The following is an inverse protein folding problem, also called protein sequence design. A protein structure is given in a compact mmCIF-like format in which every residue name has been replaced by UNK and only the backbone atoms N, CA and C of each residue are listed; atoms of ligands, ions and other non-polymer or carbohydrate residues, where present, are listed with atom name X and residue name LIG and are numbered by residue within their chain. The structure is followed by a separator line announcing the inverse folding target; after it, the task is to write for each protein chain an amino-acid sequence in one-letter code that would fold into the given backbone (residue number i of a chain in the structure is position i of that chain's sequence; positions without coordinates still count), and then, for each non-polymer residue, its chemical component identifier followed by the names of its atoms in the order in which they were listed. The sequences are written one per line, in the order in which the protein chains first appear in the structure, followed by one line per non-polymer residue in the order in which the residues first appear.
data_IF_625478150414
#
_entry.id   IF_625478150414
#
_cell.length_a   1.000
_cell.length_b   1.000
_cell.length_c   1.000
_cell.angle_alpha   90.00
_cell.angle_beta   90.00
_cell.angle_gamma   90.00
#
_symmetry.space_group_name_H-M   'P 1'
#
loop_
_entity.id
_entity.type
_entity.pdbx_description
1 polymer ?
#
# COMPACT_ATOMS: atom_id res chain seq x y z
N UNK A 1 -7.25 -4.21 -29.74
CA UNK A 1 -6.72 -3.84 -28.70
C UNK A 1 -7.67 -3.18 -28.05
N UNK A 2 -8.73 -2.47 -28.07
CA UNK A 2 -9.94 -2.23 -27.09
C UNK A 2 -10.85 -3.68 -26.72
N UNK A 3 -10.73 -4.92 -27.82
CA UNK A 3 -11.88 -5.88 -27.19
C UNK A 3 -10.72 -6.39 -25.91
N UNK A 4 -10.06 -6.39 -25.92
CA UNK A 4 -8.96 -6.80 -24.52
C UNK A 4 -9.17 -6.29 -22.83
N UNK A 5 -9.59 -4.91 -23.61
CA UNK A 5 -9.57 -3.77 -22.54
C UNK A 5 -11.21 -3.82 -21.86
N UNK A 6 -11.89 -4.29 -22.86
CA UNK A 6 -13.45 -4.18 -22.30
C UNK A 6 -13.68 -5.71 -22.18
N UNK A 7 -12.90 -6.64 -22.34
CA UNK A 7 -13.24 -7.82 -22.41
C UNK A 7 -13.90 -8.74 -21.01
N UNK A 8 -14.21 -9.59 -20.70
CA UNK A 8 -14.77 -10.31 -19.81
C UNK A 8 -13.86 -10.20 -18.47
N UNK A 9 -14.58 -9.73 -17.22
CA UNK A 9 -13.18 -9.77 -16.50
C UNK A 9 -13.70 -11.00 -15.34
N UNK A 10 -12.69 -11.68 -15.70
CA UNK A 10 -12.71 -13.25 -14.80
C UNK A 10 -13.35 -13.38 -13.12
N UNK A 11 -14.38 -14.33 -12.51
CA UNK A 11 -14.93 -15.12 -11.77
C UNK A 11 -13.32 -15.05 -10.87
N UNK A 12 -12.73 -16.21 -11.62
CA UNK A 12 -11.83 -16.88 -10.98
C UNK A 12 -10.18 -16.93 -11.82
N UNK A 13 -9.46 -16.98 -11.59
CA UNK A 13 -7.81 -16.70 -12.21
C UNK A 13 -7.18 -18.60 -12.08
N UNK A 14 -6.40 -18.96 -13.19
CA UNK A 14 -5.57 -20.22 -12.90
C UNK A 14 -4.46 -20.10 -12.24
N UNK A 15 -3.42 -20.78 -11.74
CA UNK A 15 -2.33 -21.23 -10.88
C UNK A 15 -1.41 -20.45 -11.47
N UNK A 16 -1.18 -20.27 -12.73
CA UNK A 16 -0.28 -19.76 -14.20
C UNK A 16 -0.48 -17.97 -13.74
N UNK A 17 -1.98 -17.71 -13.76
CA UNK A 17 -2.35 -16.09 -14.34
C UNK A 17 -2.04 -15.83 -12.26
N UNK A 18 -2.39 -16.51 -11.27
CA UNK A 18 -2.54 -16.32 -9.93
C UNK A 18 -0.76 -15.99 -9.80
N UNK A 19 -0.02 -16.62 -9.95
CA UNK A 19 1.40 -16.83 -9.52
C UNK A 19 2.01 -15.47 -10.11
N UNK A 20 1.61 -14.93 -11.58
CA UNK A 20 2.15 -13.92 -12.33
C UNK A 20 1.48 -12.84 -11.46
N UNK A 21 0.48 -12.83 -11.02
CA UNK A 21 0.17 -11.35 -10.44
C UNK A 21 0.46 -11.63 -9.04
N UNK A 22 0.74 -12.43 -8.53
CA UNK A 22 1.46 -12.41 -7.00
C UNK A 22 2.80 -11.90 -6.97
N UNK A 23 3.65 -12.04 -8.65
CA UNK A 23 4.82 -11.71 -8.84
C UNK A 23 5.02 -10.30 -9.08
N UNK A 24 4.29 -9.91 -9.52
CA UNK A 24 4.14 -8.25 -9.73
C UNK A 24 3.84 -7.65 -8.73
N UNK A 25 2.51 -7.85 -7.93
CA UNK A 25 2.46 -7.25 -6.24
C UNK A 25 3.87 -7.71 -5.30
N UNK A 26 4.30 -8.82 -5.44
CA UNK A 26 5.47 -8.93 -4.63
C UNK A 26 6.65 -8.25 -4.93
N UNK A 27 6.80 -7.95 -6.29
CA UNK A 27 8.18 -7.18 -6.64
C UNK A 27 7.69 -5.11 -6.10
N UNK A 28 6.53 -4.93 -6.45
CA UNK A 28 6.30 -3.95 -6.13
C UNK A 28 6.22 -3.84 -5.14
N UNK A 29 5.54 -4.12 -4.38
CA UNK A 29 5.31 -4.19 -2.21
C UNK A 29 6.83 -4.05 -1.88
N UNK A 30 7.69 -5.06 -2.07
CA UNK A 30 8.81 -5.37 -1.54
C UNK A 30 9.69 -4.06 -2.47
N UNK A 31 10.15 -3.43 -3.35
CA UNK A 31 10.23 -2.66 -3.60
C UNK A 31 10.35 -1.32 -2.92
N UNK A 32 8.96 -0.83 -1.99
CA UNK A 32 8.63 0.05 -1.32
C UNK A 32 9.41 -0.24 -0.29
N UNK A 33 9.70 -1.83 0.85
CA UNK A 33 10.50 -1.55 1.69
C UNK A 33 12.08 -1.64 1.38
N UNK A 34 12.36 -2.20 0.27
CA UNK A 34 14.14 -1.42 -0.19
C UNK A 34 14.37 -0.63 -0.29
N UNK A 35 13.34 0.10 -1.07
CA UNK A 35 13.87 1.54 -1.19
C UNK A 35 13.88 2.63 0.27
N UNK A 36 12.90 2.18 1.11
CA UNK A 36 12.43 2.90 2.04
C UNK A 36 13.37 2.66 3.20
N UNK A 37 13.87 1.06 3.37
CA UNK A 37 14.96 0.76 4.48
C UNK A 37 16.36 1.10 4.28
N UNK A 38 16.61 0.95 2.89
CA UNK A 38 18.22 1.68 2.33
C UNK A 38 18.35 2.87 2.72
N UNK A 39 17.21 3.66 2.38
CA UNK A 39 16.79 4.91 2.29
C UNK A 39 17.19 5.23 3.99
N UNK A 40 16.53 4.95 4.77
CA UNK A 40 16.97 5.56 6.22
C UNK A 40 18.15 5.00 6.74
N UNK A 41 18.30 3.00 6.24
CA UNK A 41 19.31 2.54 6.68
C UNK A 41 21.07 3.93 6.49
N UNK A 42 21.59 3.64 5.41
CA UNK A 42 21.86 4.36 5.24
C UNK A 42 22.02 5.99 6.01
N UNK A 43 21.05 6.68 5.87
CA UNK A 43 21.60 7.90 6.72
C UNK A 43 22.03 7.73 8.22
N UNK A 44 21.14 6.39 8.65
CA UNK A 44 21.24 6.12 10.12
C UNK A 44 22.91 5.53 10.40
N UNK A 45 23.60 5.40 9.33
CA UNK A 45 24.69 4.56 9.65
C UNK A 45 25.89 6.00 8.81
N UNK A 46 25.28 6.83 8.55
CA UNK A 46 26.34 8.03 8.31
C UNK A 46 26.13 9.27 9.44
N UNK A 47 27.54 9.24 9.83
CA UNK A 47 28.01 10.40 10.91
C UNK A 47 27.55 11.70 10.66
N UNK A 48 27.06 12.06 9.34
CA UNK A 48 26.70 13.73 8.42
C UNK A 48 25.15 13.41 8.75
N UNK A 49 24.07 12.29 9.09
CA UNK A 49 22.47 12.14 8.74
C UNK A 49 22.26 11.60 9.63
N UNK A 50 22.79 11.08 10.56
CA UNK A 50 21.95 10.45 11.89
C UNK A 50 21.27 11.22 12.65
N UNK A 51 21.89 12.19 13.14
CA UNK A 51 20.87 13.54 13.82
C UNK A 51 19.87 14.18 13.02
N UNK A 52 20.09 14.69 11.97
CA UNK A 52 18.63 15.49 11.19
C UNK A 52 18.16 13.93 11.36
N UNK A 53 18.10 13.00 10.63
CA UNK A 53 17.06 11.40 10.42
C UNK A 53 16.48 11.65 11.97
N UNK A 54 16.85 11.30 13.25
CA UNK A 54 16.53 11.15 14.63
C UNK A 54 15.52 12.10 15.00
N UNK A 55 15.94 13.30 14.47
CA UNK A 55 15.16 15.07 14.73
C UNK A 55 14.17 15.04 13.85
N UNK A 56 13.83 14.60 12.71
CA UNK A 56 12.71 14.78 11.76
C UNK A 56 11.48 13.31 12.37
N UNK A 57 12.33 12.18 12.88
CA UNK A 57 11.42 11.00 13.42
C UNK A 57 10.57 11.40 14.74
N UNK A 58 11.47 12.54 15.63
CA UNK A 58 10.78 12.66 16.47
C UNK A 58 10.64 14.17 16.85
N UNK A 59 10.25 15.09 15.85
CA UNK A 59 9.90 16.07 15.40
C UNK A 59 8.18 15.97 15.99
N UNK A 60 7.46 17.56 16.39
CA UNK A 60 5.85 17.48 16.73
C UNK A 60 5.02 16.22 15.87
N UNK A 61 5.45 16.28 15.08
CA UNK A 61 4.49 16.26 13.75
C UNK A 61 5.57 15.00 13.07
N UNK A 62 6.25 14.20 13.76
CA UNK A 62 7.11 13.12 13.40
C UNK A 62 6.68 12.03 13.89
N UNK A 63 6.85 10.38 13.48
CA UNK A 63 5.84 9.06 13.62
C UNK A 63 6.33 8.69 15.26
N UNK A 64 7.40 9.61 16.02
CA UNK A 64 7.54 9.01 17.25
C UNK A 64 7.17 10.10 18.03
N UNK A 65 6.14 10.27 17.98
CA UNK A 65 5.34 10.71 18.99
C UNK A 65 5.44 10.40 21.15
N UNK A 66 5.09 11.32 21.50
CA UNK A 66 5.40 11.30 23.52
C UNK A 66 5.24 10.12 23.95
N UNK A 67 3.84 9.42 23.06
CA UNK A 67 3.68 7.92 23.92
C UNK A 67 4.48 7.47 23.39
N UNK A 68 4.68 7.09 22.10
CA UNK A 68 6.03 5.96 21.66
C UNK A 68 7.52 6.39 22.64
N UNK A 69 7.85 7.57 22.47
CA UNK A 69 8.85 8.12 23.13
C UNK A 69 9.31 7.19 24.73
N UNK A 70 7.94 7.55 25.47
CA UNK A 70 7.42 7.26 26.80
C UNK A 70 7.90 5.68 26.62
N UNK A 71 6.96 4.43 25.13
CA UNK A 71 6.43 3.37 25.85
C UNK A 71 8.35 2.95 25.17
N UNK A 72 8.41 3.15 24.52
CA UNK A 72 10.15 2.72 23.82
C UNK A 72 11.09 3.15 24.59
N UNK A 73 11.26 4.48 24.96
CA UNK A 73 12.70 4.89 25.50
C UNK A 73 12.70 5.56 26.67
N UNK A 74 11.79 5.30 27.73
CA UNK A 74 11.46 5.86 29.27
C UNK A 74 11.89 4.47 30.06
N UNK A 75 12.05 3.08 29.92
CA UNK A 75 11.72 2.70 31.08
C UNK A 75 13.56 1.54 30.74
N UNK A 76 13.51 0.72 31.35
CA UNK A 76 14.68 -0.28 31.56
C UNK A 76 15.05 -0.61 30.16
N UNK A 77 14.83 -0.56 29.01
CA UNK A 77 14.91 -0.81 27.81
C UNK A 77 15.94 0.64 26.90
N UNK A 78 16.04 1.85 27.56
CA UNK A 78 16.38 3.10 27.13
C UNK A 78 17.80 2.87 27.40
N UNK A 79 18.44 2.07 27.92
CA UNK A 79 19.26 1.66 27.60
C UNK A 79 20.25 1.38 26.64
N UNK A 80 19.98 0.39 25.78
CA UNK A 80 19.84 -0.24 24.54
C UNK A 80 19.43 0.55 23.46
N UNK A 81 18.24 0.52 23.72
CA UNK A 81 17.16 1.13 22.79
C UNK A 81 17.36 2.47 22.15
N UNK A 82 18.19 3.45 21.86
CA UNK A 82 18.67 4.44 21.54
C UNK A 82 17.52 5.05 20.14
N UNK A 83 16.98 5.95 20.06
CA UNK A 83 16.09 6.67 19.01
C UNK A 83 16.47 6.23 17.39
N UNK A 84 18.06 6.14 17.61
CA UNK A 84 18.76 5.70 16.35
C UNK A 84 18.52 4.36 16.00
N UNK A 85 19.70 3.83 17.69
CA UNK A 85 19.24 2.30 16.93
C UNK A 85 18.26 1.65 16.90
N UNK A 86 17.12 2.34 17.36
CA UNK A 86 15.89 1.88 16.78
C UNK A 86 15.75 1.92 15.11
N UNK A 87 15.72 3.02 14.82
CA UNK A 87 15.23 3.22 13.23
C UNK A 87 16.50 2.40 12.97
N UNK A 88 17.80 2.11 12.99
CA UNK A 88 18.43 1.89 12.62
C UNK A 88 18.13 -0.30 12.18
N UNK A 89 17.79 -0.67 13.20
CA UNK A 89 17.21 -1.92 13.22
C UNK A 89 15.86 -2.08 12.39
N UNK A 90 15.06 -1.18 12.60
CA UNK A 90 13.92 -1.08 11.57
C UNK A 90 13.88 -0.89 10.45
N UNK A 91 15.09 -0.07 9.67
CA UNK A 91 15.21 0.22 8.79
C UNK A 91 15.99 -0.96 8.25
N UNK A 92 16.97 -1.77 9.24
CA UNK A 92 17.40 -3.14 8.25
C UNK A 92 16.10 -4.40 8.23
N UNK A 93 15.81 -4.09 9.09
CA UNK A 93 14.73 -5.09 9.06
C UNK A 93 13.57 -5.40 7.89
N UNK A 94 12.98 -4.04 7.98
CA UNK A 94 12.57 -3.22 6.86
C UNK A 94 13.11 -3.80 5.05
N UNK A 95 14.80 -3.69 5.09
CA UNK A 95 15.56 -3.72 3.66
C UNK A 95 15.37 -5.17 3.78
N UNK A 96 15.58 -5.66 4.82
CA UNK A 96 16.08 -7.35 4.79
C UNK A 96 14.50 -8.47 4.47
N UNK A 97 13.91 -7.68 4.76
CA UNK A 97 12.57 -8.50 4.54
C UNK A 97 11.89 -7.83 3.24
N UNK A 98 12.26 -6.37 2.80
CA UNK A 98 11.84 -6.14 0.92
C UNK A 98 12.44 -7.25 0.00
N UNK A 99 13.73 -7.75 0.69
CA UNK A 99 14.68 -7.92 -0.26
C UNK A 99 14.17 -9.41 -0.04
N UNK A 100 13.62 -10.05 0.85
CA UNK A 100 13.30 -11.85 1.00
C UNK A 100 11.98 -11.55 0.66
N UNK A 101 11.12 -10.48 0.24
CA UNK A 101 9.87 -10.44 -0.19
C UNK A 101 9.85 -10.66 -1.71
N UNK A 102 10.83 -9.75 -2.57
CA UNK A 102 11.39 -9.66 -3.92
C UNK A 102 11.39 -10.97 -4.21
N UNK A 103 12.73 -11.65 -3.39
CA UNK A 103 13.05 -12.60 -4.01
C UNK A 103 12.20 -14.13 -3.69
N UNK A 104 10.94 -13.84 -3.38
CA UNK A 104 9.76 -14.52 -2.57
C UNK A 104 9.87 -15.37 -1.94
N UNK A 105 10.86 -14.99 -0.32
CA UNK A 105 11.06 -15.80 0.54
C UNK A 105 10.50 -15.48 1.45
N UNK A 106 9.22 -16.46 2.45
CA UNK A 106 8.52 -16.25 3.11
C UNK A 106 7.22 -15.17 2.63
N UNK A 107 6.97 -15.75 1.96
CA UNK A 107 5.65 -14.23 1.25
C UNK A 107 4.67 -14.49 2.06
N UNK A 108 4.04 -15.55 2.24
CA UNK A 108 3.27 -15.62 3.02
C UNK A 108 3.00 -14.78 4.61
N UNK A 109 4.38 -15.18 5.16
CA UNK A 109 4.70 -15.17 6.42
C UNK A 109 4.85 -13.40 6.57
N UNK A 110 5.40 -12.90 5.45
CA UNK A 110 5.83 -11.62 5.46
C UNK A 110 4.56 -10.56 5.02
N UNK A 111 4.15 -11.24 4.32
CA UNK A 111 2.69 -10.37 4.03
C UNK A 111 1.44 -10.61 4.35
N UNK A 112 1.49 -11.34 5.57
CA UNK A 112 0.18 -11.64 7.07
C UNK A 112 1.16 -10.26 7.51
N UNK A 113 2.07 -10.57 8.28
CA UNK A 113 2.82 -9.40 9.19
C UNK A 113 2.52 -8.22 8.57
N UNK A 114 2.70 -7.70 7.02
CA UNK A 114 3.04 -6.16 6.63
C UNK A 114 1.75 -5.83 6.11
N UNK A 115 0.41 -6.80 6.17
CA UNK A 115 -1.08 -6.33 6.08
C UNK A 115 -1.26 -5.52 7.52
N UNK A 116 -1.18 -6.26 9.02
CA UNK A 116 -1.40 -5.67 9.95
C UNK A 116 -0.36 -4.58 10.19
N UNK A 117 1.15 -4.52 9.86
CA UNK A 117 2.13 -3.86 10.37
C UNK A 117 1.90 -2.22 9.63
N UNK A 118 1.24 -1.76 8.26
CA UNK A 118 0.38 -1.38 7.59
C UNK A 118 -0.19 -0.34 8.98
N UNK A 119 -1.34 -0.85 10.00
CA UNK A 119 -2.28 -0.28 10.55
C UNK A 119 -1.50 0.38 11.65
N UNK A 120 -0.22 0.04 12.32
CA UNK A 120 0.42 0.46 13.08
C UNK A 120 0.93 2.06 13.01
N UNK A 121 0.94 2.48 11.64
CA UNK A 121 1.45 3.33 11.67
C UNK A 121 -0.24 4.65 11.82
N UNK A 122 -1.20 4.04 11.49
CA UNK A 122 -2.15 4.55 11.75
C UNK A 122 -2.25 4.99 13.02
N UNK A 123 -2.06 3.87 13.71
CA UNK A 123 -2.45 3.98 15.71
C UNK A 123 -1.37 5.00 15.81
N UNK A 124 -0.04 5.12 15.25
CA UNK A 124 0.98 6.13 15.70
C UNK A 124 0.69 7.30 15.76
N UNK A 125 0.03 7.64 14.48
CA UNK A 125 0.02 9.52 14.08
C UNK A 125 -0.72 10.22 15.43
N UNK A 126 0.18 10.96 15.85
CA UNK A 126 -1.00 11.84 17.02
C UNK A 126 -2.11 12.44 16.25
N UNK A 127 -2.72 12.47 17.18
CA UNK A 127 -4.44 13.01 16.66
C UNK A 127 -4.35 13.99 18.18
N UNK A 128 -4.87 14.99 18.04
CA UNK A 128 -5.24 16.12 18.83
C UNK A 128 -6.77 16.28 18.61
N UNK A 129 -7.24 16.11 19.75
CA UNK A 129 -9.09 15.59 19.53
C UNK A 129 -9.36 16.53 20.58
N UNK A 130 -8.68 17.81 20.99
CA UNK A 130 -9.13 18.47 21.74
C UNK A 130 -9.48 20.16 21.48
N UNK A 131 -10.27 20.79 21.95
CA UNK A 131 -10.78 22.17 21.83
C UNK A 131 -9.72 23.21 22.61
N UNK A 132 -9.34 23.93 21.49
CA UNK A 132 -8.78 24.83 22.09
C UNK A 132 -7.04 24.84 22.16
N UNK A 133 -6.58 23.90 21.08
CA UNK A 133 -5.29 23.84 20.76
C UNK A 133 -5.00 24.60 19.46
N UNK A 134 -3.74 25.61 19.27
CA UNK A 134 -3.47 26.39 17.99
C UNK A 134 -3.43 25.33 16.99
N UNK A 135 -4.40 26.45 15.67
CA UNK A 135 -4.16 25.79 14.57
C UNK A 135 -2.92 25.26 13.43
N UNK A 136 -1.43 25.71 14.41
CA UNK A 136 -0.81 25.75 13.66
C UNK A 136 0.06 24.73 13.07
N UNK A 137 -0.03 23.65 13.75
CA UNK A 137 0.29 22.31 13.50
C UNK A 137 -0.18 21.18 12.77
N UNK A 138 -0.86 21.41 11.72
CA UNK A 138 -1.44 20.86 10.68
C UNK A 138 -1.55 19.26 10.87
N UNK A 139 -0.86 18.80 11.54
CA UNK A 139 -0.88 16.99 11.33
C UNK A 139 -2.10 16.73 12.57
N UNK A 140 -2.41 17.24 13.45
CA UNK A 140 -3.04 17.01 14.83
C UNK A 140 -4.60 17.54 14.28
N UNK A 141 -4.84 18.02 13.03
CA UNK A 141 -6.46 17.78 12.89
C UNK A 141 -6.74 17.26 11.97
N UNK A 142 -5.71 16.73 11.41
CA UNK A 142 -6.54 15.82 9.86
C UNK A 142 -6.53 13.84 10.38
N UNK A 143 -7.44 13.34 10.74
CA UNK A 143 -7.49 12.06 10.93
C UNK A 143 -6.47 11.44 10.54
N UNK A 144 -5.91 10.38 11.45
CA UNK A 144 -5.05 9.59 11.07
C UNK A 144 -4.93 8.56 10.00
N UNK A 145 -6.09 8.29 10.12
CA UNK A 145 -6.64 7.14 8.85
C UNK A 145 -6.61 7.09 7.22
N UNK A 146 -6.47 9.15 7.15
CA UNK A 146 -6.49 9.86 6.23
C UNK A 146 -5.46 10.25 5.89
N UNK A 147 -4.88 10.34 6.33
CA UNK A 147 -2.96 10.72 6.19
C UNK A 147 -2.31 9.57 5.91
N UNK A 148 -2.53 8.43 6.29
CA UNK A 148 -1.98 7.26 6.24
C UNK A 148 -2.93 6.38 5.30
N UNK A 149 -3.82 6.49 4.39
CA UNK A 149 -4.56 5.91 3.71
C UNK A 149 -3.89 5.70 2.36
N UNK A 150 -2.67 5.83 1.67
CA UNK A 150 -1.62 4.50 1.23
C UNK A 150 -1.30 3.90 2.18
N UNK A 151 -0.86 3.41 3.15
CA UNK A 151 -0.81 2.84 4.12
C UNK A 151 -1.77 1.68 4.61
N UNK A 152 -2.90 1.99 4.57
CA UNK A 152 -4.18 1.22 4.64
C UNK A 152 -4.24 0.64 3.14
N UNK A 153 -4.33 1.18 1.80
CA UNK A 153 -3.98 0.97 0.77
C UNK A 153 -3.26 -0.06 0.60
N UNK A 154 -1.78 -0.01 1.09
CA UNK A 154 -0.92 -1.36 1.12
C UNK A 154 -1.41 -2.71 1.75
N UNK A 155 -1.90 -2.14 2.68
CA UNK A 155 -2.53 -3.38 3.83
C UNK A 155 -3.70 -4.05 3.31
N UNK A 156 -4.59 -3.79 2.45
CA UNK A 156 -5.10 -4.65 1.46
C UNK A 156 -4.33 -5.42 -0.17
N UNK A 157 -3.15 -4.80 -0.30
CA UNK A 157 -2.80 -5.42 -1.15
C UNK A 157 -1.75 -6.75 -0.69
N UNK A 158 -1.40 -6.54 0.51
CA UNK A 158 -1.01 -7.61 1.07
C UNK A 158 -1.27 -8.63 1.84
N UNK A 159 -2.30 -8.09 2.10
CA UNK A 159 -3.93 -9.27 2.04
C UNK A 159 -4.35 -10.39 0.58
N UNK A 160 -4.33 -9.59 -0.41
CA UNK A 160 -3.83 -10.39 -1.68
C UNK A 160 -2.97 -10.92 -1.78
N UNK A 161 -1.61 -10.63 -1.72
CA UNK A 161 -0.55 -11.34 -1.85
C UNK A 161 -0.49 -12.84 -1.16
N UNK A 162 -0.72 -12.51 0.30
CA UNK A 162 -1.06 -13.68 1.59
C UNK A 162 -1.50 -14.55 0.95
N UNK A 163 -3.32 -14.24 0.26
CA UNK A 163 -4.12 -15.43 -0.73
C UNK A 163 -3.20 -15.97 -1.48
N UNK A 164 -2.65 -15.11 -3.25
CA UNK A 164 -2.29 -15.95 -3.97
C UNK A 164 -1.09 -16.49 -3.70
N UNK A 165 -0.30 -16.24 -2.84
CA UNK A 165 1.18 -17.08 -2.55
C UNK A 165 2.12 -16.60 -2.54
N UNK A 166 3.30 -17.21 -3.02
CA UNK A 166 4.58 -16.76 -2.90
C UNK A 166 5.07 -16.49 -4.82
N UNK A 167 3.96 -16.70 -5.66
CA UNK A 167 4.03 -16.41 -6.96
C UNK A 167 4.78 -17.08 -7.77
N UNK A 168 5.47 -16.68 -9.01
CA UNK A 168 6.20 -17.00 -10.15
C UNK A 168 7.76 -16.89 -9.63
N UNK A 169 8.61 -17.47 -10.04
CA UNK A 169 10.00 -17.66 -9.29
C UNK A 169 10.30 -17.60 -8.53
N UNK A 170 9.36 -17.58 -7.24
CA UNK A 170 9.77 -17.60 -5.85
C UNK A 170 10.92 -18.72 -5.38
N UNK A 171 11.31 -18.51 -4.16
CA UNK A 171 12.48 -18.98 -3.58
C UNK A 171 11.83 -19.98 -2.64
N UNK A 172 10.71 -19.67 -2.27
CA UNK A 172 9.70 -20.58 -1.64
C UNK A 172 9.14 -21.82 -2.57
N UNK A 173 9.12 -21.80 -3.28
CA UNK A 173 9.09 -23.31 -4.34
C UNK A 173 9.82 -23.56 -4.13
N UNK A 174 10.81 -22.51 -4.69
CA UNK A 174 12.55 -23.68 -5.56
C UNK A 174 13.34 -24.26 -4.37
N UNK A 175 13.49 -23.69 -3.32
CA UNK A 175 13.71 -23.80 -1.94
C UNK A 175 12.93 -25.30 -0.76
N UNK A 176 11.62 -24.76 -0.96
CA UNK A 176 10.89 -25.66 -0.04
C UNK A 176 9.70 -25.95 -0.47
N UNK A 177 9.62 -26.27 -1.71
CA UNK A 177 8.51 -26.52 -2.68
C UNK A 177 7.07 -26.43 -2.06
N UNK A 178 7.21 -25.16 -1.68
CA UNK A 178 5.74 -24.57 -1.03
C UNK A 178 5.51 -23.16 -1.63
N UNK A 179 4.29 -22.94 -1.12
CA UNK A 179 4.01 -21.41 -1.46
C UNK A 179 3.07 -21.17 -2.74
N UNK A 180 2.81 -21.99 -3.59
CA UNK A 180 2.38 -21.59 -4.83
C UNK A 180 0.79 -21.55 -4.99
N UNK A 181 0.51 -20.61 -6.08
CA UNK A 181 -0.93 -20.51 -6.18
C UNK A 181 -1.97 -21.74 -6.13
N UNK A 182 -2.62 -21.31 -5.65
CA UNK A 182 -4.20 -22.85 -5.32
C UNK A 182 -4.41 -23.43 -7.10
N UNK A 183 -4.95 -24.26 -7.70
CA UNK A 183 -4.91 -24.56 -8.95
C UNK A 183 -5.94 -23.41 -9.32
N UNK A 184 -6.99 -22.97 -8.78
CA UNK A 184 -7.95 -21.94 -9.55
C UNK A 184 -8.10 -21.09 -7.95
N UNK A 185 -7.86 -19.81 -8.37
CA UNK A 185 -7.95 -18.83 -7.28
C UNK A 185 -9.60 -17.91 -7.88
N UNK A 186 -10.38 -17.63 -6.47
CA UNK A 186 -11.14 -16.68 -6.60
C UNK A 186 -10.79 -15.40 -6.72
N UNK A 187 -11.16 -14.69 -7.95
CA UNK A 187 -10.50 -13.53 -7.92
C UNK A 187 -11.62 -12.32 -7.70
N UNK A 188 -13.04 -12.81 -7.41
CA UNK A 188 -14.03 -11.86 -7.12
C UNK A 188 -13.94 -11.04 -5.76
N UNK A 189 -13.50 -11.69 -4.91
CA UNK A 189 -12.89 -11.77 -3.77
C UNK A 189 -11.45 -10.98 -3.62
N UNK A 190 -10.39 -11.36 -4.25
CA UNK A 190 -9.21 -10.46 -4.34
C UNK A 190 -8.90 -9.66 -5.42
N UNK A 191 -9.51 -9.81 -6.36
CA UNK A 191 -9.93 -8.73 -7.33
C UNK A 191 -10.48 -7.50 -6.83
N UNK A 192 -11.79 -7.58 -6.28
CA UNK A 192 -12.26 -6.78 -5.54
C UNK A 192 -11.59 -5.91 -4.22
N UNK A 193 -10.93 -6.80 -3.85
CA UNK A 193 -9.90 -6.28 -2.43
C UNK A 193 -9.00 -5.52 -2.99
N UNK A 194 -8.42 -6.21 -4.02
CA UNK A 194 -7.21 -4.95 -5.01
C UNK A 194 -7.80 -4.11 -5.31
N UNK A 195 -8.38 -3.88 -5.94
CA UNK A 195 -9.71 -2.75 -6.28
C UNK A 195 -9.95 -1.39 -5.34
N UNK A 196 -10.39 -2.40 -4.36
CA UNK A 196 -11.34 -1.16 -3.14
C UNK A 196 -9.37 -0.58 -2.53
N UNK A 197 -8.22 -1.76 -2.76
CA UNK A 197 -6.97 -0.78 -2.01
C UNK A 197 -6.61 0.33 -2.20
N UNK A 198 -7.03 0.21 -3.89
CA UNK A 198 -6.24 1.59 -4.84
C UNK A 198 -7.51 2.74 -4.73
N UNK A 199 -8.63 2.38 -4.73
CA UNK A 199 -9.60 2.87 -4.86
C UNK A 199 -9.82 4.27 -3.68
N UNK A 200 -9.93 3.76 -2.80
CA UNK A 200 -9.39 4.24 -1.42
C UNK A 200 -8.85 5.57 -1.34
N UNK A 201 -7.31 5.19 -1.83
CA UNK A 201 -6.20 6.58 -2.17
C UNK A 201 -6.97 7.22 -2.88
N UNK A 202 -7.52 6.91 -4.05
CA UNK A 202 -7.91 7.86 -5.02
C UNK A 202 -9.48 8.98 -3.86
N UNK A 203 -10.21 8.17 -3.73
CA UNK A 203 -11.15 8.59 -2.95
C UNK A 203 -10.74 9.74 -2.07
N UNK A 204 -10.08 9.10 -1.23
CA UNK A 204 -9.73 9.85 0.49
C UNK A 204 -9.02 11.13 -0.30
N UNK A 205 -8.19 11.31 -1.11
CA UNK A 205 -7.49 12.38 -2.08
C UNK A 205 -8.14 13.55 -2.63
N UNK A 206 -9.34 12.90 -3.14
CA UNK A 206 -9.98 13.38 -3.83
C UNK A 206 -11.42 14.39 -2.79
N UNK A 207 -11.76 13.58 -1.99
CA UNK A 207 -12.67 14.11 -0.88
C UNK A 207 -12.22 15.27 -0.04
N UNK A 208 -10.55 14.62 0.21
CA UNK A 208 -10.12 15.56 1.76
C UNK A 208 -9.09 16.48 0.50
N UNK A 209 -9.38 16.78 -0.77
CA UNK A 209 -7.86 17.52 -1.48
C UNK A 209 -8.28 18.99 -0.54
N UNK A 210 -6.94 19.42 -0.38
CA UNK A 210 -6.71 20.91 0.35
C UNK A 210 -6.47 20.75 1.89
N UNK A 211 -6.77 19.34 2.61
CA UNK A 211 -6.21 19.20 3.71
C UNK A 211 -5.02 19.21 4.08
N UNK A 212 -4.42 19.68 5.21
CA UNK A 212 -2.83 19.44 5.46
C UNK A 212 -2.78 18.06 5.91
N UNK A 213 -1.76 17.48 5.44
CA UNK A 213 -1.08 16.52 5.06
C UNK A 213 -1.63 15.50 4.45
N UNK A 214 -2.58 15.62 3.67
CA UNK A 214 -3.37 14.67 3.13
C UNK A 214 -2.71 14.38 1.42
N UNK A 215 -2.19 13.82 0.86
CA UNK A 215 -1.57 13.77 -0.10
C UNK A 215 -1.99 13.22 -1.86
N UNK A 216 -2.61 14.28 -2.06
CA UNK A 216 -3.59 13.74 -3.55
C UNK A 216 -2.43 13.61 -4.51
N UNK A 217 -2.87 13.23 -5.40
CA UNK A 217 -2.08 12.66 -6.90
C UNK A 217 -1.85 13.78 -7.89
N UNK A 218 -2.93 14.43 -8.25
CA UNK A 218 -3.41 15.67 -9.01
C UNK A 218 -4.27 16.83 -8.07
N UNK A 219 -4.31 18.14 -8.53
CA UNK A 219 -4.90 18.92 -8.02
C UNK A 219 -6.57 19.49 -9.25
N UNK A 220 -7.01 17.95 -8.85
CA UNK A 220 -8.35 17.60 -10.08
C UNK A 220 -9.23 16.73 -8.81
N UNK A 221 -9.30 17.05 -7.62
CA UNK A 221 -10.25 16.68 -7.26
C UNK A 221 -11.53 15.63 -7.46
N UNK A 222 -12.12 16.11 -8.03
CA UNK A 222 -13.16 15.60 -9.09
C UNK A 222 -12.39 14.27 -9.65
N UNK A 223 -12.04 14.66 -10.79
CA UNK A 223 -11.05 13.31 -11.03
C UNK A 223 -10.75 12.38 -10.37
N UNK A 224 -10.50 12.42 -9.28
CA UNK A 224 -10.21 11.48 -8.16
C UNK A 224 -11.41 11.09 -7.80
N UNK A 225 -12.18 11.65 -7.60
CA UNK A 225 -13.27 11.07 -6.65
C UNK A 225 -14.14 10.24 -8.01
N UNK A 226 -14.25 10.40 -9.01
CA UNK A 226 -14.44 9.82 -9.95
C UNK A 226 -14.00 8.40 -10.45
N UNK A 227 -12.79 8.47 -10.55
CA UNK A 227 -11.70 7.39 -10.77
C UNK A 227 -12.09 6.26 -9.73
N UNK A 228 -11.84 6.71 -8.34
CA UNK A 228 -11.96 5.62 -7.21
C UNK A 228 -13.46 5.35 -7.17
N UNK A 229 -14.70 6.00 -6.93
CA UNK A 229 -16.49 5.51 -7.49
C UNK A 229 -16.25 4.21 -8.84
N UNK A 230 -15.77 4.77 -9.83
CA UNK A 230 -15.54 4.31 -10.77
C UNK A 230 -14.85 2.97 -10.68
N UNK A 231 -13.74 3.07 -9.86
CA UNK A 231 -12.77 2.06 -9.39
C UNK A 231 -14.16 0.90 -8.46
N UNK A 232 -14.39 1.42 -7.41
CA UNK A 232 -14.66 0.44 -6.12
C UNK A 232 -16.14 0.00 -6.15
N UNK A 233 -17.10 0.74 -7.73
CA UNK A 233 -17.80 0.20 -8.20
C UNK A 233 -17.73 -1.05 -9.59
N UNK A 234 -16.61 -0.85 -9.55
CA UNK A 234 -16.29 -2.31 -10.87
C UNK A 234 -16.72 -1.94 -12.05
N UNK A 235 -16.80 -0.62 -12.46
CA UNK A 235 -17.40 -0.31 -13.83
C UNK A 235 -16.26 -0.52 -14.58
N UNK A 236 -15.66 -0.45 -16.04
CA UNK A 236 -14.62 -0.55 -16.80
C UNK A 236 -13.11 -0.10 -16.21
N UNK A 237 -13.07 -1.09 -15.02
CA UNK A 237 -12.29 -1.51 -14.33
C UNK A 237 -10.96 -1.45 -15.22
N UNK A 238 -10.87 -2.04 -16.18
CA UNK A 238 -9.53 -2.04 -17.19
C UNK A 238 -8.91 -0.56 -17.36
N UNK A 239 -9.99 0.55 -18.06
CA UNK A 239 -9.95 1.55 -18.08
C UNK A 239 -9.81 2.25 -17.18
N UNK A 240 -10.19 2.65 -16.46
CA UNK A 240 -10.32 3.31 -14.59
C UNK A 240 -8.68 2.95 -14.11
N UNK A 241 -8.22 1.86 -14.15
CA UNK A 241 -7.21 1.15 -13.77
C UNK A 241 -6.42 1.91 -14.42
N UNK A 242 -5.98 1.92 -15.85
CA UNK A 242 -4.99 2.62 -16.60
C UNK A 242 -5.47 3.92 -16.38
N UNK A 243 -6.60 4.62 -16.33
CA UNK A 243 -6.33 6.47 -16.05
C UNK A 243 -5.55 5.97 -14.52
N UNK A 244 -5.73 5.11 -13.46
CA UNK A 244 -4.85 5.69 -11.89
C UNK A 244 -4.31 5.28 -12.07
N UNK A 245 -3.06 4.52 -13.22
CA UNK A 245 -2.22 4.13 -13.15
C UNK A 245 -1.31 5.24 -13.61
N UNK A 246 -1.98 5.33 -15.09
CA UNK A 246 -1.43 7.34 -15.66
C UNK A 246 -1.60 8.16 -14.31
N UNK A 247 -2.38 8.55 -13.73
CA UNK A 247 -2.25 9.10 -12.77
C UNK A 247 -1.36 9.63 -11.59
N UNK A 248 -1.10 8.30 -11.37
CA UNK A 248 0.09 7.51 -10.16
C UNK A 248 1.73 7.69 -11.33
N UNK A 249 1.62 7.37 -12.39
CA UNK A 249 2.74 7.51 -12.53
C UNK A 249 2.96 8.92 -13.17
N UNK A 250 2.34 9.87 -13.00
CA UNK A 250 2.50 11.08 -13.42
C UNK A 250 2.75 11.78 -12.12
N UNK A 251 2.11 11.74 -11.19
CA UNK A 251 2.51 12.34 -10.16
C UNK A 251 4.30 12.18 -9.76
N UNK A 252 4.62 10.75 -10.07
CA UNK A 252 6.20 10.17 -9.85
C UNK A 252 7.18 10.91 -10.41
N UNK A 253 6.61 11.75 -11.95
CA UNK A 253 7.31 12.08 -12.59
C UNK A 253 7.36 13.53 -12.38
N UNK A 254 6.69 13.88 -11.54
CA UNK A 254 6.38 15.05 -10.96
C UNK A 254 7.24 15.37 -9.86
N UNK A 255 7.67 14.31 -9.46
CA UNK A 255 8.61 14.32 -7.57
C UNK A 255 10.21 14.13 -7.71
N UNK A 256 10.49 13.80 -9.16
CA UNK A 256 11.56 13.43 -10.09
C UNK A 256 12.28 14.88 -9.71
N UNK A 257 13.62 14.69 -9.35
CA UNK A 257 14.54 16.20 -9.20
C UNK A 257 15.90 15.74 -9.39
N UNK A 258 16.37 16.72 -10.31
CA UNK A 258 18.35 16.35 -10.68
C UNK A 258 18.94 16.62 -9.64
N UNK A 259 18.19 17.32 -9.04
CA UNK A 259 19.25 18.24 -8.05
C UNK A 259 19.56 16.94 -6.52
N UNK A 260 18.98 16.17 -6.62
CA UNK A 260 18.86 14.84 -5.36
C UNK A 260 19.36 13.55 -5.92
N UNK A 261 19.87 12.80 -5.24
CA UNK A 261 20.40 11.77 -5.04
C UNK A 261 19.12 10.60 -6.11
N UNK A 262 19.58 9.48 -6.70
CA UNK A 262 18.31 8.08 -6.90
C UNK A 262 17.51 8.06 -6.04
N UNK A 263 18.27 7.77 -5.06
CA UNK A 263 17.67 6.87 -3.49
C UNK A 263 16.38 8.27 -3.04
N UNK A 264 16.91 9.30 -2.60
CA UNK A 264 15.77 10.50 -2.71
C UNK A 264 14.75 10.58 -3.08
N UNK A 265 15.20 10.92 -4.63
CA UNK A 265 13.68 10.46 -5.70
C UNK A 265 12.96 9.08 -5.67
N UNK A 266 13.89 7.94 -5.54
CA UNK A 266 12.70 6.20 -5.09
C UNK A 266 12.23 6.70 -3.94
N UNK A 267 12.66 7.08 -3.01
CA UNK A 267 12.02 7.52 -1.48
C UNK A 267 11.06 8.31 -1.97
N UNK A 268 10.71 9.33 -2.07
CA UNK A 268 9.94 10.17 -2.64
C UNK A 268 8.67 9.91 -2.94
N UNK A 269 8.66 8.54 -3.90
CA UNK A 269 7.31 7.67 -4.96
C UNK A 269 7.80 6.27 -4.60
N UNK A 270 8.23 5.76 -3.00
CA UNK A 270 8.13 4.30 -2.97
C UNK A 270 6.71 3.54 -3.29
N UNK A 271 5.85 4.64 -2.39
CA UNK A 271 4.96 4.17 -1.63
C UNK A 271 3.95 3.64 -3.33
N UNK A 272 4.37 3.86 -3.95
CA UNK A 272 3.81 5.08 -5.37
C UNK A 272 3.98 3.43 -6.56
N UNK A 273 4.93 3.02 -6.28
CA UNK A 273 5.46 1.40 -6.83
C UNK A 273 4.62 0.92 -6.74
N UNK A 274 3.62 0.47 -5.74
CA UNK A 274 3.04 -1.03 -5.32
C UNK A 274 2.25 -0.27 -6.12
N UNK A 275 1.19 0.60 -6.22
CA UNK A 275 0.38 1.13 -6.73
C UNK A 275 -0.10 1.17 -7.83
N UNK A 276 0.92 1.27 -8.46
CA UNK A 276 1.36 1.36 -10.34
C UNK A 276 1.61 -0.57 -10.16
N UNK A 277 2.25 -0.80 -9.59
CA UNK A 277 2.27 -2.95 -9.70
C UNK A 277 0.78 -3.59 -9.65
N UNK A 278 -0.13 -2.61 -8.79
CA UNK A 278 -1.72 -2.49 -8.27
C UNK A 278 -2.41 -2.26 -9.43
N UNK A 279 -2.47 -1.63 -9.98
CA UNK A 279 -3.20 -0.89 -11.00
C UNK A 279 -2.88 -1.50 -12.10
N UNK A 280 -1.41 -2.18 -12.62
CA UNK A 280 -1.07 -2.77 -13.66
C UNK A 280 -1.60 -4.18 -14.12
N UNK A 281 -1.80 -5.01 -12.72
CA UNK A 281 -2.65 -6.22 -12.56
C UNK A 281 -4.07 -5.95 -12.64
N UNK A 282 -4.56 -4.72 -12.49
CA UNK A 282 -6.29 -4.08 -12.54
C UNK A 282 -6.16 -3.66 -14.09
N UNK A 283 -5.49 -2.87 -14.96
CA UNK A 283 -5.72 -3.23 -16.26
C UNK A 283 -5.86 -4.52 -17.27
N UNK A 284 -4.48 -5.33 -16.57
CA UNK A 284 -4.78 -6.76 -17.22
C UNK A 284 -5.23 -7.74 -17.16
N UNK A 285 -6.18 -7.89 -15.86
CA UNK A 285 -6.84 -8.69 -15.29
C UNK A 285 -8.25 -8.62 -15.40
N UNK A 286 -8.28 -7.36 -14.58
CA UNK A 286 -9.88 -6.55 -14.18
C UNK A 286 -9.50 -6.68 -12.35
N UNK A 287 -10.75 -6.34 -12.17
CA UNK A 287 -10.99 -5.89 -10.50
C UNK A 287 -12.05 -7.14 -10.10
N UNK A 288 -12.09 -8.35 -10.16
CA UNK A 288 -13.67 -8.94 -9.94
C UNK A 288 -15.07 -8.83 -10.45
N UNK A 289 -15.80 -9.20 -10.47
CA UNK A 289 -17.26 -9.38 -10.75
C UNK A 289 -18.21 -8.34 -9.22
N UNK A 290 -17.32 -8.72 -8.00
CA UNK A 290 -18.22 -8.30 -6.89
C UNK A 290 -18.78 -6.98 -6.61
N UNK A 291 -19.57 -6.72 -6.21
CA UNK A 291 -20.36 -5.26 -6.06
C UNK A 291 -20.40 -4.43 -7.43
N UNK A 292 -20.69 -4.89 -8.23
CA UNK A 292 -21.02 -4.23 -9.91
C UNK A 292 -22.24 -4.03 -9.28
N UNK A 293 -23.11 -3.12 -9.65
CA UNK A 293 -24.43 -2.31 -9.64
C UNK A 293 -25.41 -3.36 -10.66
N UNK A 294 -24.58 -4.13 -11.73
CA UNK A 294 -25.65 -5.19 -12.45
C UNK A 294 -25.90 -6.11 -11.29
N UNK A 295 -24.95 -6.83 -10.24
CA UNK A 295 -25.01 -7.91 -9.83
C UNK A 295 -26.26 -7.20 -8.47
N UNK A 296 -25.95 -5.81 -8.42
CA UNK A 296 -26.88 -5.71 -7.25
C UNK A 296 -28.40 -5.67 -7.51
N UNK A 297 -28.62 -5.36 -8.80
CA UNK A 297 -29.83 -5.11 -9.26
C UNK A 297 -30.62 -6.44 -9.71
N UNK A 298 -29.78 -7.71 -9.84
CA UNK A 298 -30.26 -8.78 -10.31
C UNK A 298 -30.12 -9.97 -9.01
N UNK A 299 -29.24 -9.14 -8.57
CA UNK A 299 -29.52 -10.20 -6.98
C UNK A 299 -28.66 -10.07 -6.13
N UNK A 300 -29.33 -9.05 -5.27
CA UNK A 300 -28.54 -7.98 -4.02
C UNK A 300 -27.97 -8.87 -2.90
N UNK A 301 -29.06 -9.98 -2.27
CA UNK A 301 -28.69 -10.91 -1.30
C UNK A 301 -27.61 -11.77 -2.36
N UNK A 302 -26.95 -12.20 -2.62
CA UNK A 302 -26.20 -13.05 -3.51
C UNK A 302 -24.68 -11.69 -3.35
N UNK A 303 -25.01 -10.76 -3.99
CA UNK A 303 -24.06 -9.55 -3.62
C UNK A 303 -23.54 -8.86 -2.92
N UNK A 304 -24.76 -8.70 -1.81
CA UNK A 304 -24.21 -8.23 -0.29
C UNK A 304 -24.22 -9.34 0.52
N UNK A 305 -24.65 -10.15 0.69
CA UNK A 305 -24.69 -11.49 1.85
C UNK A 305 -23.33 -12.75 1.46
N UNK A 306 -23.50 -12.73 0.01
CA UNK A 306 -22.64 -14.10 -0.89
C UNK A 306 -23.36 -15.71 -0.41
N UNK A 307 -24.77 -15.14 -0.26
CA UNK A 307 -25.75 -16.84 -0.41
C UNK A 307 -25.82 -16.54 -1.81
N UNK A 308 -25.25 -17.57 -2.36
CA UNK A 308 -25.32 -18.39 -4.01
C UNK A 308 -27.07 -18.95 -3.66
N UNK A 309 -27.94 -18.78 -4.09
CA UNK A 309 -28.82 -19.23 -4.20
C UNK A 309 -28.90 -20.53 -4.70
N UNK A 310 -29.10 -21.41 -3.47
CA UNK A 310 -29.35 -22.74 -3.24
C UNK A 310 -30.33 -23.33 -4.86
N UNK A 311 -30.14 -23.79 -6.16
CA UNK A 311 -30.59 -24.27 -7.04
C UNK A 311 -30.37 -25.69 -7.06
#
# INVERSE_FOLDING_TARGET
MFSKILGDVPSDVSSARADMIALVLRLSLGSVFVIGGWWKLSRALSAEHSDALVSRYMAADGYINTFFQQYLFAGGLSDFLTPLVFLSVLSAFELISGLALMAGLFVRSLSFFYAFLMWSFVIALPVVTATGYPSDTASHFSPALLVQIRDVGLSGMFLVLFHLGSGAQSLDRKLFGRGGARPQTDWDVYGLLLRLSVAVVFLVGGFFAGYGHIKSFVPIPGLLILVGLLLASGHLVRVVALAAFLIVAWYCMGKFSVDTTLWNNLNAIKREIAFLGATAVLVVVGGGRGFRPGAFIRAPQAALLGVKESQ
#
